data_IF_512207240097
#
_entry.id   IF_512207240097
#
_cell.length_a   1.000
_cell.length_b   1.000
_cell.length_c   1.000
_cell.angle_alpha   90.00
_cell.angle_beta   90.00
_cell.angle_gamma   90.00
#
_symmetry.space_group_name_H-M   'P 1'
#
loop_
_entity.id
_entity.type
_entity.pdbx_description
1 polymer ?
#
# COMPACT_ATOMS: atom_id res chain seq x y z
N UNK A 1 -2.46 -5.93 -9.44
CA UNK A 1 -1.98 -4.67 -10.00
C UNK A 1 -3.05 -4.74 -11.19
N UNK A 2 -2.49 -5.39 -12.22
CA UNK A 2 -2.88 -5.46 -13.85
C UNK A 2 -4.36 -6.05 -13.70
N UNK A 3 -4.72 -6.54 -12.83
CA UNK A 3 -6.24 -7.07 -13.02
C UNK A 3 -6.70 -6.05 -12.35
N UNK A 4 -6.74 -4.73 -11.36
CA UNK A 4 -7.46 -3.92 -10.81
C UNK A 4 -7.16 -2.53 -11.08
N UNK A 5 -5.93 -2.40 -12.14
CA UNK A 5 -5.72 -0.89 -12.02
C UNK A 5 -5.42 -0.86 -13.82
N UNK A 6 -5.83 0.77 -14.13
CA UNK A 6 -5.25 1.28 -15.47
C UNK A 6 -3.81 2.13 -15.32
N UNK A 7 -3.52 2.23 -16.33
CA UNK A 7 -2.37 3.63 -16.73
C UNK A 7 -3.11 5.11 -16.31
N UNK A 8 -2.44 5.83 -15.11
CA UNK A 8 -2.96 7.05 -14.33
C UNK A 8 -3.34 6.43 -12.64
N UNK A 9 -3.65 5.19 -12.77
CA UNK A 9 -4.43 5.07 -11.19
C UNK A 9 -3.32 5.13 -10.82
N UNK A 10 -3.88 5.64 -8.88
CA UNK A 10 -3.43 5.67 -8.16
C UNK A 10 -2.83 4.77 -7.12
N UNK A 11 -1.69 4.13 -6.69
CA UNK A 11 -1.93 2.89 -5.96
C UNK A 11 -0.94 3.16 -4.37
N UNK A 12 -1.40 2.85 -3.49
CA UNK A 12 -0.57 3.14 -2.43
C UNK A 12 0.63 2.10 -2.20
N UNK A 13 1.92 2.74 -1.80
CA UNK A 13 3.31 1.61 -1.40
C UNK A 13 3.72 2.35 -0.37
N UNK A 14 4.37 1.30 0.32
CA UNK A 14 5.40 1.62 1.66
C UNK A 14 6.44 2.73 1.27
N UNK A 15 6.78 3.69 2.12
CA UNK A 15 8.42 3.91 2.03
C UNK A 15 8.82 3.84 3.62
N UNK A 16 10.30 3.06 3.10
CA UNK A 16 10.71 2.53 1.68
C UNK A 16 9.98 1.58 1.63
N UNK A 17 9.98 1.00 0.55
CA UNK A 17 9.10 0.28 -0.76
C UNK A 17 10.43 -0.73 -1.05
N UNK A 18 9.84 -2.07 -1.43
CA UNK A 18 10.55 -2.73 -2.30
C UNK A 18 10.58 -2.42 -4.10
N UNK A 19 11.94 -2.00 -4.26
CA UNK A 19 12.07 -1.41 -5.90
C UNK A 19 11.07 -2.12 -6.77
N UNK A 20 11.27 -3.28 -7.06
CA UNK A 20 10.71 -4.29 -7.30
C UNK A 20 8.87 -4.06 -7.69
N UNK A 21 8.53 -3.46 -7.28
CA UNK A 21 6.92 -2.84 -6.91
C UNK A 21 7.19 -1.33 -7.50
N UNK A 22 8.14 -0.98 -7.46
CA UNK A 22 8.50 0.71 -8.07
C UNK A 22 8.31 0.28 -9.97
N UNK A 23 9.37 -0.43 -9.74
CA UNK A 23 9.24 -1.19 -11.40
C UNK A 23 8.03 -1.54 -11.91
N UNK A 24 7.28 -2.27 -11.10
CA UNK A 24 6.35 -2.79 -11.71
C UNK A 24 5.28 -1.62 -11.77
N UNK A 25 4.97 -0.86 -10.85
CA UNK A 25 4.38 0.91 -11.06
C UNK A 25 4.13 1.64 -12.27
N UNK A 26 5.69 1.69 -12.29
CA UNK A 26 6.63 2.79 -13.25
C UNK A 26 5.78 1.70 -14.82
N UNK A 27 6.05 0.68 -15.36
CA UNK A 27 5.70 0.20 -16.35
C UNK A 27 4.42 -0.14 -16.75
N UNK A 28 3.16 -0.38 -15.97
CA UNK A 28 2.27 -0.21 -15.69
C UNK A 28 1.54 1.55 -16.29
N UNK A 29 2.39 2.45 -15.93
CA UNK A 29 2.34 4.20 -15.75
C UNK A 29 1.50 4.43 -14.91
N UNK A 30 1.31 3.60 -13.66
CA UNK A 30 0.54 3.82 -12.80
C UNK A 30 1.18 4.89 -11.31
N UNK A 31 0.24 6.15 -11.04
CA UNK A 31 0.53 7.15 -10.33
C UNK A 31 1.42 6.44 -8.73
N UNK A 32 2.47 6.71 -7.77
CA UNK A 32 2.62 6.19 -6.45
C UNK A 32 2.44 6.74 -5.49
N UNK A 33 1.69 6.77 -4.57
CA UNK A 33 1.09 7.43 -3.57
C UNK A 33 2.27 6.41 -2.26
N UNK A 34 3.09 7.31 -1.71
CA UNK A 34 4.15 6.60 -0.76
C UNK A 34 3.06 6.71 0.48
N UNK A 35 3.22 5.62 1.43
CA UNK A 35 2.94 6.04 3.31
C UNK A 35 4.08 5.84 3.73
N UNK A 36 3.95 6.52 4.77
CA UNK A 36 5.36 6.08 5.74
C UNK A 36 5.17 4.61 6.64
N UNK A 37 6.71 3.97 6.90
CA UNK A 37 6.48 2.88 7.35
C UNK A 37 7.65 2.42 8.27
N UNK A 38 7.59 2.52 9.56
CA UNK A 38 8.49 1.83 10.20
C UNK A 38 8.55 0.76 10.80
N UNK A 39 9.76 0.08 10.95
CA UNK A 39 10.46 -0.75 11.16
C UNK A 39 9.68 -1.62 12.45
N UNK A 40 9.16 -0.87 13.72
CA UNK A 40 8.68 -1.60 14.59
C UNK A 40 6.62 -1.65 14.45
N UNK A 41 6.58 -0.45 13.89
CA UNK A 41 5.01 -0.05 13.90
C UNK A 41 4.46 -0.41 13.10
N UNK A 42 5.00 -0.91 11.86
CA UNK A 42 4.67 -0.85 10.60
C UNK A 42 4.38 0.19 9.49
N UNK A 43 3.35 0.21 8.77
CA UNK A 43 2.76 1.11 7.74
C UNK A 43 1.74 1.74 8.84
N UNK A 44 1.91 3.95 8.37
CA UNK A 44 0.78 4.57 9.72
C UNK A 44 -0.32 4.26 9.04
N UNK A 45 -1.15 3.83 9.69
CA UNK A 45 -2.33 3.21 9.45
C UNK A 45 -3.41 5.34 9.47
N UNK A 46 -3.14 5.78 9.82
CA UNK A 46 -3.99 7.16 10.14
C UNK A 46 -3.64 7.88 8.74
N UNK A 47 -2.03 8.21 8.52
CA UNK A 47 -1.58 8.53 7.06
C UNK A 47 -2.30 7.67 6.10
N UNK A 48 -2.49 6.21 5.89
CA UNK A 48 -2.98 5.09 5.33
C UNK A 48 -4.62 5.56 5.11
N UNK A 49 -5.53 5.83 6.31
CA UNK A 49 -6.68 6.51 5.98
C UNK A 49 -6.95 7.52 5.33
N UNK A 50 -6.11 8.49 5.43
CA UNK A 50 -6.37 9.75 5.19
C UNK A 50 -6.05 9.90 3.50
N UNK A 51 -4.79 8.80 3.11
CA UNK A 51 -4.38 9.08 1.74
C UNK A 51 -5.84 8.14 0.87
N UNK A 52 -6.16 7.37 1.32
CA UNK A 52 -7.37 6.85 1.03
C UNK A 52 -9.22 7.41 0.59
N UNK A 53 -8.79 8.97 1.48
CA UNK A 53 -10.16 9.40 1.66
C UNK A 53 -9.71 10.41 0.44
N UNK A 54 -8.86 10.76 0.71
CA UNK A 54 -8.19 12.15 -0.14
C UNK A 54 -7.82 11.19 -1.97
N UNK A 55 -7.50 10.65 -2.21
CA UNK A 55 -6.96 10.16 -3.57
C UNK A 55 -7.99 9.13 -4.19
N UNK A 56 -8.31 9.11 -5.01
CA UNK A 56 -9.19 7.46 -5.76
C UNK A 56 -8.05 6.66 -5.99
N UNK A 57 -7.58 5.87 -4.79
CA UNK A 57 -6.82 4.69 -5.09
C UNK A 57 -7.86 3.71 -5.12
N UNK A 58 -6.72 3.08 -6.14
CA UNK A 58 -7.18 1.22 -6.64
C UNK A 58 -6.80 0.28 -6.05
N UNK A 59 -5.76 0.53 -5.53
CA UNK A 59 -4.87 -0.75 -5.09
C UNK A 59 -3.40 0.17 -3.98
N UNK A 60 -3.53 -0.83 -2.71
CA UNK A 60 -2.11 -0.63 -2.42
C UNK A 60 -1.23 -2.33 -2.52
N UNK A 61 -0.01 -1.86 -2.43
CA UNK A 61 1.17 -2.60 -2.56
C UNK A 61 2.07 -2.92 -0.43
N UNK A 62 1.33 -3.57 -0.38
CA UNK A 62 2.09 -3.26 1.44
C UNK A 62 2.53 -4.86 1.59
N UNK A 63 3.52 -5.09 2.46
CA UNK A 63 4.34 -6.16 2.68
C UNK A 63 4.57 -6.69 4.40
N UNK A 64 3.19 -7.47 4.77
CA UNK A 64 3.11 -7.62 5.86
C UNK A 64 3.93 -8.66 6.74
N UNK A 65 4.61 -9.79 5.86
CA UNK A 65 5.46 -10.42 6.47
C UNK A 65 7.13 -10.17 5.53
N UNK A 66 8.24 -10.32 6.24
CA UNK A 66 9.50 -9.84 5.96
C UNK A 66 10.06 -9.03 5.04
N UNK A 67 9.15 -7.63 5.43
CA UNK A 67 8.68 -6.19 4.94
C UNK A 67 10.32 -6.43 3.87
N UNK A 68 10.40 -5.75 2.82
CA UNK A 68 11.88 -5.11 1.76
C UNK A 68 11.38 -3.77 2.02
N UNK A 69 12.84 -2.71 2.23
CA UNK A 69 13.81 -3.47 2.90
C UNK A 69 13.73 -3.63 4.04
N UNK A 70 12.86 -3.34 5.27
CA UNK A 70 13.02 -3.29 6.55
C UNK A 70 13.44 -4.68 7.23
N UNK A 71 13.49 -5.45 6.98
CA UNK A 71 13.29 -7.08 7.05
C UNK A 71 11.53 -7.13 8.33
N UNK A 72 11.27 -6.36 8.87
CA UNK A 72 10.23 -6.68 9.48
C UNK A 72 8.64 -7.67 9.28
N UNK A 73 8.26 -8.31 10.61
CA UNK A 73 6.86 -8.87 10.28
C UNK A 73 5.83 -8.04 11.10
N UNK A 74 4.72 -7.59 10.69
CA UNK A 74 3.93 -7.54 11.74
C UNK A 74 3.39 -8.68 12.46
N UNK A 75 3.15 -8.16 13.92
CA UNK A 75 2.09 -8.93 14.57
C UNK A 75 0.86 -9.53 13.98
N UNK A 76 0.28 -10.85 14.41
CA UNK A 76 -1.35 -10.91 14.13
C UNK A 76 -2.45 -9.75 14.65
N UNK A 77 -2.07 -8.70 15.07
CA UNK A 77 -2.89 -7.95 15.68
C UNK A 77 -2.79 -6.54 14.40
N UNK A 78 -1.66 -6.43 13.93
CA UNK A 78 -1.56 -5.35 13.05
C UNK A 78 -2.02 -5.73 12.20
N UNK A 79 -1.59 -6.83 11.60
CA UNK A 79 -2.12 -7.43 10.03
C UNK A 79 -3.46 -7.57 9.75
N UNK A 80 -3.89 -7.65 10.65
CA UNK A 80 -5.92 -7.79 11.14
C UNK A 80 -6.11 -6.45 10.82
N UNK A 81 -5.51 -5.29 11.61
CA UNK A 81 -5.84 -3.82 11.11
C UNK A 81 -5.39 -3.31 10.29
N UNK A 82 -4.58 -3.71 9.65
CA UNK A 82 -3.84 -3.51 8.05
C UNK A 82 -5.00 -3.45 7.39
N UNK A 83 -5.35 -5.22 7.20
CA UNK A 83 -6.12 -5.46 6.13
C UNK A 83 -7.65 -5.16 6.30
N UNK A 84 -7.87 -4.34 7.22
CA UNK A 84 -9.11 -3.61 7.45
C UNK A 84 -9.26 -2.37 6.88
N UNK A 85 -8.58 -1.54 7.10
CA UNK A 85 -8.20 -0.40 6.22
C UNK A 85 -7.74 -0.62 5.10
N UNK A 86 -6.95 -1.42 4.45
CA UNK A 86 -6.90 -1.75 3.19
C UNK A 86 -7.91 -2.11 2.60
N UNK A 87 -8.90 -2.99 2.91
CA UNK A 87 -10.26 -3.42 2.13
C UNK A 87 -10.67 -2.45 1.79
N UNK A 88 -10.70 -1.12 2.75
CA UNK A 88 -11.79 -0.15 2.09
C UNK A 88 -11.63 0.87 0.66
N UNK A 89 -10.28 0.23 0.09
CA UNK A 89 -9.76 0.15 -1.15
C UNK A 89 -11.03 -0.68 -1.98
N UNK A 90 -11.20 -1.71 -1.89
CA UNK A 90 -11.88 -2.44 -2.65
C UNK A 90 -13.64 -1.79 -2.63
N UNK A 91 -13.72 -1.44 -2.05
CA UNK A 91 -15.44 -0.94 -1.81
C UNK A 91 -15.48 0.42 -2.92
N UNK A 92 -14.73 0.88 -3.11
CA UNK A 92 -14.72 2.46 -4.07
C UNK A 92 -14.42 2.03 -5.34
N UNK A 93 -14.41 0.71 -5.84
CA UNK A 93 -13.45 0.09 -7.34
C UNK A 93 -15.32 -0.16 -7.66
N UNK A 94 -16.43 -0.89 -7.09
CA UNK A 94 -17.44 -0.73 -7.57
C UNK A 94 -18.46 0.33 -8.34
#
# INVERSE_FOLDING_TARGET
MQAVTEPGDWVIVENPCFYGALQALERLRLKALSVATDVKEGIDLQALELALQEYPVKACWLMTNSQNPLGFTLTPQKKSTTGGVAQSVQRNAD
#
